data_IF_485728051657
#
_entry.id   IF_485728051657
#
_cell.length_a   1.000
_cell.length_b   1.000
_cell.length_c   1.000
_cell.angle_alpha   90.00
_cell.angle_beta   90.00
_cell.angle_gamma   90.00
#
_symmetry.space_group_name_H-M   'P 1'
#
loop_
_entity.id
_entity.type
_entity.pdbx_description
1 polymer ?
#
# COMPACT_ATOMS: atom_id res chain seq x y z
N UNK A 1 15.42 -51.30 8.52
CA UNK A 1 13.87 -51.58 8.69
C UNK A 1 13.31 -50.40 8.91
N UNK A 2 12.83 -49.18 7.65
CA UNK A 2 12.25 -47.77 8.18
C UNK A 2 11.03 -47.79 8.15
N UNK A 3 10.82 -47.87 9.38
CA UNK A 3 9.34 -47.73 10.15
C UNK A 3 8.21 -46.85 8.79
N UNK A 4 7.21 -47.17 8.54
CA UNK A 4 6.37 -46.56 7.33
C UNK A 4 5.70 -45.19 8.22
N UNK A 5 6.53 -44.60 7.45
CA UNK A 5 6.14 -42.95 7.86
C UNK A 5 4.50 -42.62 8.02
N UNK A 6 3.88 -42.97 9.23
CA UNK A 6 2.87 -42.89 9.58
C UNK A 6 1.92 -41.43 8.55
N UNK A 7 0.41 -41.39 7.68
CA UNK A 7 0.18 -40.66 7.01
C UNK A 7 0.00 -39.37 8.49
N UNK A 8 -0.38 -38.15 7.98
CA UNK A 8 -0.44 -37.11 8.95
C UNK A 8 -1.88 -37.39 9.17
N UNK A 9 -2.59 -37.46 10.41
CA UNK A 9 -3.63 -37.55 11.30
C UNK A 9 -4.18 -36.23 11.31
N UNK A 10 -5.81 -35.99 10.86
CA UNK A 10 -6.91 -34.63 11.02
C UNK A 10 -6.91 -35.45 13.04
N UNK A 11 -6.91 -34.36 13.82
CA UNK A 11 -7.06 -34.11 15.25
C UNK A 11 -7.89 -33.07 15.27
N UNK A 12 -8.82 -33.74 16.16
CA UNK A 12 -10.10 -33.04 17.06
C UNK A 12 -9.46 -31.68 17.11
N UNK A 13 -8.15 -31.12 16.80
CA UNK A 13 -8.23 -29.78 17.40
C UNK A 13 -8.35 -29.09 15.83
N UNK A 14 -7.74 -29.89 14.68
CA UNK A 14 -7.98 -29.37 13.93
C UNK A 14 -9.24 -28.82 13.24
N UNK A 15 -10.29 -29.68 13.62
CA UNK A 15 -11.79 -29.07 13.37
C UNK A 15 -12.32 -28.57 13.77
N UNK A 16 -11.96 -28.30 15.19
CA UNK A 16 -12.27 -27.35 16.42
C UNK A 16 -11.66 -26.22 15.60
N UNK A 17 -10.59 -25.81 15.50
CA UNK A 17 -10.21 -24.33 14.38
C UNK A 17 -10.35 -24.17 13.76
N UNK A 18 -10.89 -24.86 12.47
CA UNK A 18 -11.98 -24.69 11.15
C UNK A 18 -12.89 -24.60 11.63
N UNK A 19 -13.87 -24.64 12.65
CA UNK A 19 -14.91 -24.83 13.09
C UNK A 19 -15.21 -23.18 13.73
N UNK A 20 -14.04 -23.14 14.43
CA UNK A 20 -14.15 -21.52 15.28
C UNK A 20 -13.70 -20.15 13.95
N UNK A 21 -12.77 -20.55 13.26
CA UNK A 21 -12.81 -20.06 11.46
C UNK A 21 -13.83 -19.22 11.21
N UNK A 22 -14.47 -20.81 10.88
CA UNK A 22 -16.08 -20.55 10.24
C UNK A 22 -17.13 -19.65 10.69
N UNK A 23 -16.89 -19.75 12.36
CA UNK A 23 -17.79 -19.27 12.97
C UNK A 23 -17.59 -17.76 12.91
N UNK A 24 -16.35 -17.29 12.87
CA UNK A 24 -15.63 -16.31 12.64
C UNK A 24 -16.07 -15.21 11.61
N UNK A 25 -15.92 -16.25 10.47
CA UNK A 25 -16.22 -16.26 9.20
C UNK A 25 -17.49 -15.53 9.07
N UNK A 26 -18.56 -16.26 9.41
CA UNK A 26 -20.19 -16.29 9.21
C UNK A 26 -20.12 -14.80 10.15
N UNK A 27 -20.30 -14.82 11.17
CA UNK A 27 -20.35 -13.34 12.12
C UNK A 27 -19.58 -12.37 11.20
N UNK A 28 -18.48 -12.33 10.58
CA UNK A 28 -18.40 -10.81 10.04
C UNK A 28 -18.75 -10.83 8.47
N UNK A 29 -19.49 -11.93 7.85
CA UNK A 29 -20.36 -11.95 6.54
C UNK A 29 -21.78 -11.64 6.85
N UNK A 30 -22.34 -12.18 7.97
CA UNK A 30 -23.58 -11.03 8.44
C UNK A 30 -23.56 -10.09 8.63
N UNK A 31 -22.39 -9.49 9.51
CA UNK A 31 -22.39 -8.28 9.97
C UNK A 31 -22.44 -7.17 9.00
N UNK A 32 -21.03 -7.51 7.66
CA UNK A 32 -20.60 -6.94 6.39
C UNK A 32 -21.74 -7.06 5.46
N UNK A 33 -22.79 -7.81 5.21
CA UNK A 33 -24.01 -7.38 4.42
C UNK A 33 -25.07 -6.87 5.18
N UNK A 34 -25.30 -6.93 6.06
CA UNK A 34 -26.46 -6.07 7.22
C UNK A 34 -25.47 -4.70 7.12
N UNK A 35 -24.72 -4.29 7.30
CA UNK A 35 -23.91 -2.77 6.70
C UNK A 35 -24.19 -2.69 5.31
N UNK A 36 -24.74 -3.30 3.91
CA UNK A 36 -25.40 -3.15 2.58
C UNK A 36 -24.17 -3.34 2.04
N UNK A 37 -22.99 -3.75 2.61
CA UNK A 37 -21.75 -4.33 1.19
C UNK A 37 -21.65 -5.92 1.19
N UNK A 38 -22.89 -6.70 0.81
CA UNK A 38 -23.26 -7.85 0.15
C UNK A 38 -22.48 -8.20 -1.11
N UNK A 39 -22.13 -7.23 -2.18
CA UNK A 39 -21.45 -7.62 -2.93
C UNK A 39 -19.76 -7.59 -2.76
N UNK A 40 -18.95 -7.28 -2.29
CA UNK A 40 -18.07 -7.24 -1.55
C UNK A 40 -17.74 -8.39 -0.41
N UNK A 41 -18.67 -8.55 1.05
CA UNK A 41 -18.87 -9.56 1.42
C UNK A 41 -18.31 -11.22 1.34
N UNK A 42 -18.21 -11.62 -0.30
CA UNK A 42 -18.05 -12.98 -0.66
C UNK A 42 -16.83 -13.05 -0.61
N UNK A 43 -16.17 -11.52 -1.75
CA UNK A 43 -15.00 -12.43 -2.16
C UNK A 43 -13.91 -11.58 -1.11
N UNK A 44 -14.44 -10.38 0.08
CA UNK A 44 -13.50 -10.52 0.84
C UNK A 44 -13.42 -10.88 2.77
N UNK A 45 -14.84 -11.78 2.74
CA UNK A 45 -14.76 -12.26 4.12
C UNK A 45 -14.80 -14.30 3.68
N UNK A 46 -16.05 -14.54 2.85
CA UNK A 46 -16.38 -15.95 2.43
C UNK A 46 -14.72 -16.12 1.93
N UNK A 47 -14.28 -15.98 0.66
CA UNK A 47 -12.94 -16.44 -0.21
C UNK A 47 -12.08 -17.26 1.51
N UNK A 48 -11.56 -15.76 1.88
CA UNK A 48 -10.26 -16.39 2.80
C UNK A 48 -11.13 -16.71 3.94
N UNK A 49 -11.35 -16.90 4.47
CA UNK A 49 -12.65 -17.60 5.59
C UNK A 49 -12.57 -19.43 5.27
N UNK A 50 -12.80 -19.61 4.21
CA UNK A 50 -13.26 -20.97 4.04
C UNK A 50 -12.18 -21.27 3.82
N UNK A 51 -10.86 -20.95 2.89
CA UNK A 51 -9.73 -21.29 2.71
C UNK A 51 -8.72 -20.77 3.86
N UNK A 52 -8.64 -20.28 4.49
CA UNK A 52 -8.31 -20.49 5.90
C UNK A 52 -8.97 -21.50 6.75
N UNK A 53 -10.34 -22.05 7.14
CA UNK A 53 -10.57 -22.99 7.24
C UNK A 53 -10.67 -24.55 6.48
N UNK A 54 -10.07 -24.56 5.55
CA UNK A 54 -9.58 -25.39 4.54
C UNK A 54 -8.01 -26.14 5.00
N UNK A 55 -7.21 -25.04 5.40
CA UNK A 55 -5.99 -24.95 5.50
C UNK A 55 -6.00 -25.48 7.12
N UNK A 56 -6.91 -25.42 8.25
CA UNK A 56 -6.69 -25.65 9.26
C UNK A 56 -7.19 -27.41 9.27
N UNK A 57 -7.70 -27.90 8.31
CA UNK A 57 -7.94 -29.33 8.17
C UNK A 57 -6.69 -29.92 7.40
N UNK A 58 -5.70 -29.05 6.81
CA UNK A 58 -4.41 -29.82 5.98
C UNK A 58 -3.70 -30.14 7.22
N UNK A 59 -3.12 -31.29 7.34
CA UNK A 59 -2.44 -32.32 8.21
C UNK A 59 -0.89 -31.72 7.79
N UNK A 60 -0.41 -30.84 8.68
CA UNK A 60 1.23 -30.09 8.43
C UNK A 60 2.06 -31.46 8.55
N UNK A 61 2.78 -31.95 7.85
CA UNK A 61 4.15 -32.71 7.47
C UNK A 61 5.32 -32.55 8.16
N UNK A 62 5.65 -31.24 7.95
CA UNK A 62 6.86 -30.68 8.94
C UNK A 62 6.55 -29.42 9.77
N UNK A 63 7.51 -29.24 10.29
CA UNK A 63 6.95 -28.12 11.07
C UNK A 63 7.51 -26.72 10.49
N UNK A 64 7.93 -26.58 8.86
CA UNK A 64 8.05 -25.50 8.35
C UNK A 64 6.81 -25.47 7.47
N UNK A 65 6.27 -26.57 7.27
CA UNK A 65 5.25 -26.43 6.29
C UNK A 65 3.86 -26.07 7.45
N UNK A 66 3.97 -26.58 8.86
CA UNK A 66 3.41 -26.20 9.97
C UNK A 66 3.09 -24.48 9.82
N UNK A 67 4.15 -24.22 10.21
CA UNK A 67 4.67 -22.72 10.25
C UNK A 67 3.64 -21.87 8.90
N UNK A 68 3.99 -21.85 7.77
CA UNK A 68 3.78 -21.77 6.47
C UNK A 68 2.00 -21.80 6.55
N UNK A 69 1.20 -22.62 7.30
CA UNK A 69 0.04 -23.09 7.12
C UNK A 69 -0.65 -22.00 7.81
N UNK A 70 0.11 -21.65 9.06
CA UNK A 70 -0.40 -21.02 10.28
C UNK A 70 -0.12 -19.63 9.85
N UNK A 71 0.26 -18.78 9.10
CA UNK A 71 0.93 -17.89 8.79
C UNK A 71 -0.03 -17.17 7.73
N UNK A 72 -0.35 -18.27 6.51
CA UNK A 72 -1.35 -18.61 5.61
C UNK A 72 -2.42 -17.84 6.54
N UNK A 73 -3.19 -18.84 7.29
CA UNK A 73 -4.38 -18.70 7.86
C UNK A 73 -4.69 -17.14 8.78
N UNK A 74 -3.48 -16.34 9.15
CA UNK A 74 -3.33 -15.38 10.15
C UNK A 74 -3.56 -14.53 8.72
N UNK A 75 -2.78 -14.79 7.92
CA UNK A 75 -2.75 -13.32 6.73
C UNK A 75 -4.49 -13.38 5.88
N UNK A 76 -5.06 -14.53 6.10
CA UNK A 76 -6.25 -14.57 5.49
C UNK A 76 -7.25 -14.27 6.30
N UNK A 77 -6.83 -14.19 7.93
CA UNK A 77 -8.18 -13.58 8.73
C UNK A 77 -7.53 -11.97 8.89
N UNK A 78 -6.30 -11.66 8.67
CA UNK A 78 -6.01 -10.22 8.88
C UNK A 78 -6.77 -9.47 7.43
N UNK A 79 -6.85 -10.30 6.16
CA UNK A 79 -7.50 -9.74 4.90
C UNK A 79 -8.75 -9.42 5.35
N UNK A 80 -9.60 -10.43 6.09
CA UNK A 80 -10.97 -10.26 6.45
C UNK A 80 -11.21 -9.39 7.45
N UNK A 81 -10.41 -9.39 8.46
CA UNK A 81 -10.02 -8.19 9.73
C UNK A 81 -10.10 -6.89 9.41
N UNK A 82 -9.37 -6.36 8.46
CA UNK A 82 -9.15 -4.89 7.19
C UNK A 82 -10.43 -4.90 6.46
N UNK A 83 -11.14 -5.75 6.08
CA UNK A 83 -11.88 -5.79 4.78
C UNK A 83 -11.61 -4.75 3.93
N UNK A 84 -10.90 -3.59 3.78
CA UNK A 84 -10.58 -3.09 2.33
C UNK A 84 -9.28 -2.99 2.42
N UNK A 85 -8.44 -3.86 2.85
CA UNK A 85 -6.75 -3.84 3.15
C UNK A 85 -6.22 -5.08 2.42
N UNK A 86 -7.34 -6.08 1.62
CA UNK A 86 -6.47 -6.94 1.50
C UNK A 86 -5.30 -6.97 0.33
N UNK A 87 -5.58 -6.03 -0.38
CA UNK A 87 -4.03 -5.51 -1.13
C UNK A 87 -2.96 -5.19 -0.41
N UNK A 88 -3.12 -4.45 0.36
CA UNK A 88 -2.36 -4.42 1.76
C UNK A 88 -1.77 -5.83 2.31
N UNK A 89 -2.40 -6.72 2.83
CA UNK A 89 -2.07 -8.02 3.48
C UNK A 89 -1.01 -8.55 2.06
N UNK A 90 -1.56 -8.77 0.76
CA UNK A 90 -0.75 -9.27 -0.34
C UNK A 90 0.34 -8.50 -0.68
N UNK A 91 0.77 -7.43 -0.50
CA UNK A 91 1.89 -6.53 -0.81
C UNK A 91 2.56 -6.80 0.50
N UNK A 92 2.14 -7.06 1.78
CA UNK A 92 2.91 -7.86 2.77
C UNK A 92 3.25 -9.33 2.89
N UNK A 93 2.36 -9.81 2.21
CA UNK A 93 2.83 -11.27 2.46
C UNK A 93 3.93 -12.34 2.19
N UNK A 94 5.18 -11.01 0.99
CA UNK A 94 6.20 -11.66 1.13
C UNK A 94 7.10 -11.36 1.86
N UNK A 95 7.08 -10.64 3.04
CA UNK A 95 7.49 -10.15 4.14
C UNK A 95 7.46 -11.21 4.97
N UNK A 96 5.88 -11.04 5.38
CA UNK A 96 5.31 -12.18 6.32
C UNK A 96 5.89 -13.37 6.24
N UNK A 97 6.56 -13.92 5.48
CA UNK A 97 6.65 -15.38 4.62
C UNK A 97 7.81 -15.64 4.61
N UNK A 98 8.93 -14.46 4.41
CA UNK A 98 10.10 -14.40 4.33
C UNK A 98 10.66 -14.50 5.88
N UNK A 99 9.79 -13.44 6.89
CA UNK A 99 9.98 -13.84 7.97
C UNK A 99 9.81 -14.83 9.04
N UNK A 100 9.07 -15.79 8.48
CA UNK A 100 8.23 -16.94 9.07
C UNK A 100 9.44 -17.92 8.46
N UNK A 101 9.75 -17.86 7.13
CA UNK A 101 10.94 -18.63 6.63
C UNK A 101 12.28 -18.52 7.48
N UNK A 102 13.21 -17.48 7.56
CA UNK A 102 13.82 -16.95 8.02
C UNK A 102 14.27 -17.19 9.90
N UNK A 103 12.90 -16.96 10.41
CA UNK A 103 13.18 -17.71 11.56
C UNK A 103 12.84 -18.96 11.93
N UNK A 104 12.35 -19.84 10.96
CA UNK A 104 12.39 -21.48 11.11
C UNK A 104 13.71 -22.14 10.74
N UNK A 105 13.98 -21.10 9.81
CA UNK A 105 15.01 -21.84 9.27
C UNK A 105 16.61 -21.50 10.05
N UNK A 106 16.05 -20.64 10.67
CA UNK A 106 17.44 -20.17 11.84
C UNK A 106 17.57 -20.84 12.70
N UNK A 107 16.50 -21.12 13.71
CA UNK A 107 15.91 -22.17 14.57
C UNK A 107 16.38 -23.22 14.07
N UNK A 108 16.01 -23.67 12.80
CA UNK A 108 16.80 -25.48 12.92
C UNK A 108 18.30 -25.41 12.76
N UNK A 109 18.44 -24.27 12.08
CA UNK A 109 20.07 -24.55 11.56
C UNK A 109 20.99 -24.18 13.11
N UNK A 110 20.45 -22.76 14.06
CA UNK A 110 20.65 -23.45 15.71
C UNK A 110 20.75 -24.42 16.30
N UNK A 111 20.02 -25.03 16.06
CA UNK A 111 18.93 -25.98 17.41
C UNK A 111 19.96 -26.96 17.19
N UNK A 112 21.02 -27.75 16.49
CA UNK A 112 21.93 -28.52 16.20
C UNK A 112 23.59 -28.23 16.86
N UNK A 113 23.93 -26.72 17.21
CA UNK A 113 24.73 -26.36 17.45
C UNK A 113 24.49 -25.64 19.25
N UNK A 114 23.48 -25.10 19.67
CA UNK A 114 22.95 -24.72 20.59
C UNK A 114 22.09 -23.83 20.99
N UNK A 115 21.49 -24.53 21.37
CA UNK A 115 19.82 -23.81 21.97
C UNK A 115 19.94 -22.40 22.34
N UNK A 116 20.87 -21.74 23.10
CA UNK A 116 21.19 -20.29 23.50
C UNK A 116 21.67 -19.43 22.40
N UNK A 117 22.24 -19.85 21.03
CA UNK A 117 22.13 -19.04 20.37
C UNK A 117 21.08 -19.09 19.82
N UNK A 118 20.07 -19.95 19.60
CA UNK A 118 18.33 -19.94 18.55
C UNK A 118 17.82 -18.53 19.80
N UNK A 119 17.75 -18.60 20.85
CA UNK A 119 17.31 -17.29 22.03
C UNK A 119 17.59 -16.24 21.40
N UNK A 120 18.90 -16.12 21.05
CA UNK A 120 19.57 -14.72 21.10
C UNK A 120 19.42 -14.49 19.14
N UNK A 121 19.36 -15.27 18.29
CA UNK A 121 19.35 -14.88 17.23
C UNK A 121 17.95 -14.59 16.13
N UNK A 122 16.85 -15.09 17.13
CA UNK A 122 15.67 -14.72 16.74
C UNK A 122 14.78 -13.32 16.90
N UNK A 123 15.34 -13.01 18.24
CA UNK A 123 15.24 -11.94 18.51
C UNK A 123 15.15 -10.72 17.53
N UNK A 124 17.07 -11.00 17.57
CA UNK A 124 18.11 -10.10 16.35
C UNK A 124 17.31 -10.02 14.75
N UNK A 125 17.05 -10.89 14.17
CA UNK A 125 16.02 -11.28 12.97
C UNK A 125 15.09 -10.64 13.08
N UNK A 126 13.98 -10.19 13.93
CA UNK A 126 12.75 -9.45 14.28
C UNK A 126 13.10 -8.48 14.13
N UNK A 127 14.12 -7.78 15.41
CA UNK A 127 14.56 -6.40 15.22
C UNK A 127 14.15 -5.01 14.31
N UNK A 128 14.43 -5.22 12.93
CA UNK A 128 13.99 -4.66 12.01
C UNK A 128 12.97 -4.61 11.81
N UNK A 129 11.60 -5.54 12.16
CA UNK A 129 10.06 -5.40 12.09
C UNK A 129 9.45 -4.50 13.40
N UNK A 130 10.59 -3.91 13.99
CA UNK A 130 10.36 -3.06 15.04
C UNK A 130 9.99 -1.47 14.33
N UNK A 131 10.68 -1.28 13.62
CA UNK A 131 10.64 0.07 13.05
C UNK A 131 9.24 0.20 12.74
N UNK A 132 8.82 1.58 13.80
CA UNK A 132 7.57 2.25 13.26
C UNK A 132 6.10 1.35 14.29
N UNK A 133 7.04 0.51 15.20
CA UNK A 133 6.02 -0.26 16.05
C UNK A 133 5.84 1.24 17.96
N UNK A 134 6.68 2.36 17.46
CA UNK A 134 6.58 3.00 18.19
C UNK A 134 7.84 2.48 19.71
N UNK A 135 8.06 1.26 19.39
CA UNK A 135 9.18 0.81 20.41
C UNK A 135 10.64 1.16 19.68
N UNK A 136 10.82 1.22 18.71
CA UNK A 136 11.76 1.76 17.99
C UNK A 136 11.30 3.06 16.93
N UNK A 137 12.50 3.89 16.49
CA UNK A 137 12.82 4.93 15.61
C UNK A 137 11.61 4.90 13.93
N UNK A 138 11.31 5.00 13.35
CA UNK A 138 11.14 5.66 11.77
C UNK A 138 12.51 6.01 11.35
N UNK A 139 12.73 5.29 10.55
CA UNK A 139 13.85 5.20 9.65
C UNK A 139 13.63 6.08 8.42
N UNK A 140 14.21 7.19 8.19
CA UNK A 140 14.15 8.21 6.90
C UNK A 140 12.62 8.21 6.82
N UNK A 141 11.83 8.86 7.65
CA UNK A 141 10.10 8.58 7.27
C UNK A 141 10.26 9.25 6.38
N UNK A 142 10.50 10.89 6.45
CA UNK A 142 10.21 11.90 4.76
C UNK A 142 11.23 11.73 3.87
N UNK A 143 10.61 11.55 2.67
CA UNK A 143 11.07 11.13 1.80
C UNK A 143 10.17 11.75 0.27
N UNK A 144 11.17 11.95 -0.98
CA UNK A 144 10.44 12.97 -2.03
C UNK A 144 10.89 11.76 -3.26
N UNK A 145 9.38 12.37 -3.93
CA UNK A 145 9.46 11.78 -5.50
C UNK A 145 9.27 12.95 -6.73
N UNK A 146 10.26 12.75 -7.78
CA UNK A 146 10.49 13.79 -8.75
C UNK A 146 10.16 13.02 -10.14
N UNK A 147 9.28 13.48 -10.84
CA UNK A 147 8.80 13.06 -12.17
C UNK A 147 9.07 13.97 -13.04
N UNK A 148 9.92 14.18 -14.04
CA UNK A 148 10.35 15.27 -15.20
C UNK A 148 9.65 14.50 -16.62
N UNK A 149 9.27 15.64 -17.44
CA UNK A 149 8.94 14.77 -18.63
C UNK A 149 9.00 16.44 -19.45
N UNK A 150 9.59 15.89 -20.92
CA UNK A 150 9.79 16.96 -21.78
C UNK A 150 8.60 17.34 -22.99
N UNK A 151 8.03 18.35 -23.03
CA UNK A 151 6.36 18.31 -23.79
C UNK A 151 6.51 19.18 -24.76
N UNK A 152 6.22 19.15 -26.04
CA UNK A 152 6.32 19.74 -27.28
C UNK A 152 5.14 21.05 -27.35
N UNK A 153 5.63 22.34 -25.83
CA UNK A 153 4.80 22.94 -25.57
C UNK A 153 5.80 24.17 -25.89
N UNK A 154 5.44 25.23 -26.20
CA UNK A 154 6.33 26.92 -26.01
C UNK A 154 5.59 26.77 -24.27
N UNK A 155 7.09 27.71 -23.42
CA UNK A 155 6.93 27.75 -21.86
C UNK A 155 5.80 28.22 -21.63
N UNK A 156 5.43 29.50 -22.32
CA UNK A 156 3.83 29.93 -22.13
C UNK A 156 2.61 29.50 -22.51
N UNK A 157 2.40 28.18 -23.59
CA UNK A 157 1.49 27.36 -23.54
C UNK A 157 1.55 26.62 -22.50
N UNK A 158 2.24 25.99 -21.69
CA UNK A 158 2.32 25.25 -20.67
C UNK A 158 2.08 26.18 -19.32
N UNK A 159 2.28 27.13 -19.19
CA UNK A 159 1.80 28.29 -18.28
C UNK A 159 0.42 28.37 -18.29
N UNK A 160 -0.46 28.71 -19.59
CA UNK A 160 -1.75 28.66 -19.80
C UNK A 160 -2.24 27.29 -19.38
N UNK A 161 -1.63 26.39 -19.72
CA UNK A 161 -2.32 25.01 -19.29
C UNK A 161 -2.69 24.87 -18.14
N UNK A 162 -0.94 25.30 -17.65
CA UNK A 162 -1.75 24.99 -15.74
C UNK A 162 -2.39 25.75 -15.10
N UNK A 163 -2.40 26.89 -15.58
CA UNK A 163 -4.00 27.62 -14.89
C UNK A 163 -5.17 26.70 -15.61
N UNK A 164 -5.14 25.98 -16.40
CA UNK A 164 -6.53 26.12 -16.26
C UNK A 164 -6.77 24.78 -15.26
N UNK A 165 -5.90 24.32 -14.64
CA UNK A 165 -6.16 23.25 -13.70
C UNK A 165 -5.94 22.05 -14.34
N UNK A 166 -6.07 20.97 -13.30
CA UNK A 166 -5.89 19.32 -14.14
C UNK A 166 -7.62 18.67 -14.35
N UNK A 167 -6.99 17.97 -15.10
CA UNK A 167 -8.54 16.84 -15.49
C UNK A 167 -8.62 15.84 -15.70
N UNK A 168 -10.16 15.47 -15.10
CA UNK A 168 -9.29 13.89 -15.05
C UNK A 168 -9.23 12.99 -16.11
N UNK A 169 -8.26 11.89 -16.07
CA UNK A 169 -8.04 11.34 -17.60
C UNK A 169 -7.77 9.46 -16.94
N UNK A 170 -8.01 8.64 -18.10
CA UNK A 170 -7.65 6.92 -17.67
C UNK A 170 -6.29 7.03 -16.84
N UNK A 171 -6.24 6.16 -15.99
CA UNK A 171 -4.71 6.09 -15.31
C UNK A 171 -4.09 5.04 -16.84
N UNK A 172 -2.73 5.31 -17.02
CA UNK A 172 -1.57 4.93 -17.83
C UNK A 172 -1.19 4.01 -17.15
N UNK A 173 -0.74 4.59 -16.29
CA UNK A 173 -0.06 3.56 -15.97
C UNK A 173 -0.09 1.84 -15.26
N UNK A 174 0.24 0.78 -15.83
CA UNK A 174 0.81 -0.41 -15.49
C UNK A 174 0.34 -0.72 -13.96
N UNK A 175 1.38 -0.44 -13.09
CA UNK A 175 1.51 -0.33 -11.68
C UNK A 175 0.30 0.17 -10.88
N UNK A 176 -0.15 0.91 -10.91
CA UNK A 176 -1.10 1.54 -10.28
C UNK A 176 -2.47 1.11 -10.92
N UNK A 177 -2.42 0.83 -12.00
CA UNK A 177 -4.28 -0.03 -12.92
C UNK A 177 -4.12 -1.86 -12.20
N UNK A 178 -2.90 -2.26 -12.24
CA UNK A 178 -2.74 -3.74 -11.36
C UNK A 178 -3.53 -3.65 -10.46
N UNK A 179 -2.64 -2.71 -9.24
CA UNK A 179 -3.06 -2.88 -7.73
C UNK A 179 -4.33 -1.65 -7.20
N UNK A 180 -5.20 -1.14 -8.32
CA UNK A 180 -6.21 -0.63 -8.31
C UNK A 180 -6.11 -0.03 -7.26
N UNK A 181 -4.40 1.09 -7.40
CA UNK A 181 -4.35 2.39 -6.17
C UNK A 181 -5.44 3.24 -6.56
N UNK A 182 -6.15 3.87 -5.45
CA UNK A 182 -7.01 5.08 -5.46
C UNK A 182 -6.30 6.30 -6.39
N UNK A 183 -7.08 6.60 -7.42
CA UNK A 183 -7.04 7.95 -8.16
C UNK A 183 -8.18 8.77 -7.69
N UNK A 184 -7.83 10.13 -8.19
CA UNK A 184 -9.04 11.10 -8.43
C UNK A 184 -9.92 10.65 -9.20
N UNK A 185 -10.78 10.83 -8.83
CA UNK A 185 -12.18 10.83 -9.97
C UNK A 185 -12.66 12.08 -10.22
N UNK A 186 -12.20 12.96 -9.51
CA UNK A 186 -13.09 14.15 -9.60
C UNK A 186 -12.09 15.41 -9.10
N UNK A 187 -11.82 16.23 -10.14
CA UNK A 187 -10.75 17.07 -9.84
C UNK A 187 -10.83 18.30 -10.66
N UNK A 188 -11.11 19.38 -9.64
CA UNK A 188 -11.55 20.79 -9.48
C UNK A 188 -10.95 21.65 -9.11
N UNK A 189 -10.99 23.01 -9.54
CA UNK A 189 -9.98 24.30 -9.13
C UNK A 189 -9.27 24.78 -10.84
N UNK A 190 -8.73 25.55 -10.99
CA UNK A 190 -7.94 26.41 -11.89
C UNK A 190 -7.27 27.90 -10.97
N UNK A 191 -6.21 28.58 -12.28
CA UNK A 191 -5.72 29.27 -11.66
C UNK A 191 -4.12 28.98 -10.67
N UNK A 192 -2.76 29.90 -10.48
CA UNK A 192 -1.79 29.97 -10.15
C UNK A 192 -1.32 30.61 -9.28
N UNK A 193 -2.32 31.86 -9.17
CA UNK A 193 -2.09 32.73 -7.95
C UNK A 193 -2.07 32.21 -6.34
N UNK A 194 -1.36 33.03 -5.61
CA UNK A 194 -1.23 32.56 -4.30
C UNK A 194 -2.89 32.43 -3.96
N UNK A 195 -3.45 31.18 -2.99
CA UNK A 195 -4.66 31.23 -2.32
C UNK A 195 -5.42 30.21 -3.32
N UNK A 196 -5.03 30.26 -4.53
CA UNK A 196 -5.89 29.25 -5.38
C UNK A 196 -5.46 28.35 -5.19
N UNK A 197 -6.65 27.70 -5.54
CA UNK A 197 -7.07 25.88 -4.96
C UNK A 197 -7.85 24.74 -5.82
N UNK A 198 -6.84 23.86 -5.13
CA UNK A 198 -6.65 22.49 -6.79
C UNK A 198 -7.53 21.17 -5.64
N UNK A 199 -8.58 20.69 -6.14
CA UNK A 199 -9.49 19.76 -5.22
C UNK A 199 -9.23 18.52 -5.72
N UNK A 200 -8.68 17.37 -5.24
CA UNK A 200 -8.96 16.25 -6.43
C UNK A 200 -9.71 15.05 -5.60
N UNK A 201 -10.77 15.02 -5.57
CA UNK A 201 -11.84 13.65 -5.13
C UNK A 201 -10.91 12.45 -5.65
N UNK A 202 -11.85 11.20 -4.51
CA UNK A 202 -11.21 10.18 -4.51
C UNK A 202 -12.65 9.71 -4.42
N UNK A 203 -13.04 8.51 -4.93
CA UNK A 203 -14.31 7.43 -4.78
C UNK A 203 -13.75 6.25 -3.52
N UNK A 204 -15.19 5.88 -3.32
CA UNK A 204 -14.93 4.22 -1.97
C UNK A 204 -14.43 3.68 -3.13
N UNK A 205 -13.63 2.70 -2.50
CA UNK A 205 -13.03 1.73 -3.27
C UNK A 205 -12.56 0.58 -2.63
N UNK A 206 -12.12 -0.68 -2.56
CA UNK A 206 -11.69 -1.67 -1.90
C UNK A 206 -10.32 -1.60 -0.86
N UNK A 207 -9.86 -0.16 -1.10
CA UNK A 207 -9.28 0.70 0.24
C UNK A 207 -9.67 1.67 1.17
N UNK A 208 -10.88 1.80 1.12
CA UNK A 208 -11.72 3.42 1.47
C UNK A 208 -13.14 3.55 1.34
N UNK A 209 -13.39 4.82 2.22
CA UNK A 209 -14.66 5.29 1.80
C UNK A 209 -14.37 6.36 0.92
N UNK A 210 -13.21 6.53 0.14
CA UNK A 210 -12.44 7.75 -0.54
C UNK A 210 -12.44 9.06 -0.01
N UNK A 211 -12.63 9.66 -0.30
CA UNK A 211 -12.40 11.40 0.76
C UNK A 211 -12.04 12.32 -0.08
N UNK A 212 -10.92 13.68 -0.18
CA UNK A 212 -10.84 14.50 -0.96
C UNK A 212 -9.27 14.97 -0.65
N UNK A 213 -8.43 15.31 -1.09
CA UNK A 213 -7.23 16.60 -1.14
C UNK A 213 -7.41 17.77 -1.72
N UNK A 214 -7.06 18.54 -0.72
CA UNK A 214 -7.17 20.74 -1.07
C UNK A 214 -5.71 20.92 -1.24
N UNK A 215 -5.20 20.92 -2.58
CA UNK A 215 -4.13 21.82 -2.85
C UNK A 215 -3.91 23.26 -2.63
N UNK A 216 -3.51 24.04 -2.25
CA UNK A 216 -3.27 25.45 -1.99
C UNK A 216 -2.01 25.92 -3.13
N UNK A 217 -2.06 27.11 -3.89
CA UNK A 217 -0.98 27.70 -4.27
C UNK A 217 -0.31 28.58 -3.33
N UNK A 218 0.93 28.35 -2.56
CA UNK A 218 1.78 28.56 -1.39
C UNK A 218 2.59 29.71 -2.04
N UNK A 219 3.15 29.29 -3.38
CA UNK A 219 4.02 30.51 -4.09
C UNK A 219 3.78 30.21 -5.67
N UNK A 220 4.17 31.35 -6.15
CA UNK A 220 3.92 31.40 -7.77
C UNK A 220 5.01 32.24 -8.14
N UNK A 221 5.90 31.93 -8.60
CA UNK A 221 7.30 32.49 -9.59
C UNK A 221 7.28 31.76 -11.10
N UNK A 222 7.92 32.90 -11.56
CA UNK A 222 8.46 32.78 -12.94
C UNK A 222 8.87 31.14 -13.08
N UNK A 223 7.54 30.17 -13.80
CA UNK A 223 8.60 29.25 -14.46
C UNK A 223 8.06 28.11 -12.82
N UNK A 224 7.59 28.62 -11.25
CA UNK A 224 8.11 27.53 -10.57
C UNK A 224 6.31 27.95 -9.62
N UNK A 225 5.97 26.83 -8.92
CA UNK A 225 4.41 27.05 -8.27
C UNK A 225 4.41 25.88 -6.89
N UNK A 226 4.88 26.34 -5.65
CA UNK A 226 4.75 25.71 -4.45
C UNK A 226 3.35 25.51 -4.12
N UNK A 227 3.00 24.33 -3.96
CA UNK A 227 1.36 23.74 -3.17
C UNK A 227 1.89 23.67 -1.59
N UNK A 228 0.72 23.80 -0.94
CA UNK A 228 0.52 23.21 0.63
C UNK A 228 -0.74 22.55 0.61
N UNK A 229 -0.54 21.13 1.27
CA UNK A 229 -1.94 20.67 1.07
C UNK A 229 -2.50 20.83 2.83
N UNK A 230 -3.55 21.65 2.54
CA UNK A 230 -4.33 22.61 3.46
C UNK A 230 -5.13 21.49 4.36
N UNK A 231 -5.87 20.41 3.19
CA UNK A 231 -6.92 19.62 3.69
C UNK A 231 -6.63 18.12 3.18
N UNK A 232 -6.56 17.16 3.79
CA UNK A 232 -6.30 15.80 3.21
C UNK A 232 -7.14 14.93 3.94
N UNK A 233 -8.79 14.46 3.45
CA UNK A 233 -9.69 13.53 3.74
C UNK A 233 -9.35 12.32 3.09
N UNK A 234 -8.14 12.48 2.12
CA UNK A 234 -8.43 10.95 1.07
C UNK A 234 -8.14 9.59 1.95
N UNK A 235 -8.48 8.81 0.69
CA UNK A 235 -7.93 7.79 1.26
C UNK A 235 -6.25 7.09 1.38
N UNK A 236 -5.92 7.92 0.67
CA UNK A 236 -4.26 7.95 0.56
C UNK A 236 -3.52 8.29 1.92
N UNK A 237 -4.12 9.58 2.33
CA UNK A 237 -3.56 9.67 4.10
C UNK A 237 -3.40 8.31 4.84
N UNK A 238 -4.10 7.60 4.52
CA UNK A 238 -3.64 5.77 5.27
C UNK A 238 -2.03 5.54 4.94
N UNK A 239 -1.42 5.79 4.21
CA UNK A 239 -0.66 5.58 3.51
C UNK A 239 1.06 6.40 3.38
N UNK A 240 0.46 7.47 3.71
CA UNK A 240 1.51 8.26 3.75
C UNK A 240 0.98 9.97 3.76
N UNK A 241 1.34 11.10 4.43
CA UNK A 241 0.79 12.69 4.68
C UNK A 241 1.63 13.38 3.79
N UNK A 242 1.37 13.99 2.93
CA UNK A 242 1.66 14.41 2.09
C UNK A 242 2.68 16.14 2.52
N UNK A 243 3.18 16.81 2.51
CA UNK A 243 4.31 17.93 3.00
C UNK A 243 4.38 19.23 2.18
N UNK A 244 5.01 18.79 0.47
CA UNK A 244 4.98 20.44 -0.02
C UNK A 244 4.94 19.58 -1.55
N UNK A 245 4.35 20.22 -2.72
CA UNK A 245 4.73 19.80 -3.77
C UNK A 245 5.29 21.07 -4.60
N UNK A 246 6.21 20.72 -5.61
CA UNK A 246 6.81 21.50 -6.20
C UNK A 246 6.44 21.52 -7.76
N UNK A 247 6.13 22.26 -8.60
CA UNK A 247 5.92 22.26 -10.18
C UNK A 247 6.78 23.02 -10.50
N UNK A 248 7.74 22.62 -11.24
CA UNK A 248 8.36 23.87 -12.16
C UNK A 248 8.60 23.47 -13.88
N UNK A 249 9.00 24.60 -14.31
CA UNK A 249 9.35 24.39 -15.75
C UNK A 249 9.89 25.28 -16.25
N UNK A 250 10.64 25.40 -17.54
CA UNK A 250 11.78 26.13 -18.05
C UNK A 250 11.90 25.32 -19.80
N UNK A 251 11.80 26.17 -20.57
CA UNK A 251 11.85 26.23 -21.89
C UNK A 251 13.31 25.43 -22.32
N UNK A 252 13.26 23.85 -23.22
CA UNK A 252 14.45 23.72 -23.70
C UNK A 252 14.79 24.58 -25.10
N UNK A 253 14.11 24.85 -25.91
CA UNK A 253 14.10 25.09 -27.24
C UNK A 253 12.54 26.24 -27.40
N UNK A 254 12.00 26.64 -27.97
CA UNK A 254 11.18 27.87 -28.70
C UNK A 254 9.77 26.72 -28.70
N UNK A 255 10.05 25.51 -29.29
CA UNK A 255 8.50 24.43 -29.11
C UNK A 255 9.09 23.73 -28.01
N UNK A 256 9.79 23.31 -26.97
CA UNK A 256 9.68 22.26 -25.84
C UNK A 256 10.26 23.08 -24.29
N UNK A 257 9.94 22.24 -23.93
CA UNK A 257 9.23 22.67 -21.99
C UNK A 257 9.44 21.47 -21.48
N UNK A 258 10.54 21.66 -20.72
CA UNK A 258 10.52 20.47 -19.45
C UNK A 258 10.03 20.85 -18.41
N UNK A 259 8.95 19.72 -18.18
CA UNK A 259 7.90 20.37 -16.72
C UNK A 259 8.62 19.18 -15.17
N UNK A 260 8.67 19.87 -14.61
CA UNK A 260 8.69 18.64 -13.03
C UNK A 260 8.09 18.88 -12.12
N UNK A 261 7.55 17.68 -11.77
CA UNK A 261 6.87 17.62 -10.20
C UNK A 261 7.87 17.59 -9.65
N UNK A 262 8.05 17.82 -8.07
CA UNK A 262 8.57 17.18 -7.06
C UNK A 262 7.36 17.33 -5.88
N UNK A 263 7.55 16.18 -5.27
CA UNK A 263 6.75 15.76 -4.09
C UNK A 263 7.17 15.13 -3.05
N UNK A 264 7.05 16.34 -2.13
CA UNK A 264 8.00 15.85 -0.38
C UNK A 264 6.48 14.82 0.58
N UNK A 265 6.67 14.11 0.85
CA UNK A 265 5.73 13.16 1.85
C UNK A 265 6.36 12.40 3.06
N UNK A 266 5.34 12.27 3.97
CA UNK A 266 6.07 11.29 5.01
C UNK A 266 5.36 9.84 4.45
N UNK A 267 6.55 9.06 4.69
CA UNK A 267 5.87 7.85 4.81
C UNK A 267 5.22 7.38 6.20
N UNK A 268 4.21 6.32 5.72
CA UNK A 268 3.50 5.98 6.73
C UNK A 268 3.43 4.38 7.12
N UNK A 269 4.21 3.61 5.51
CA UNK A 269 3.95 2.24 5.84
C UNK A 269 5.45 1.72 6.38
N UNK A 270 5.73 0.69 7.74
CA UNK A 270 7.38 0.54 7.92
C UNK A 270 7.09 -0.95 7.62
N UNK A 271 8.41 -1.74 7.55
CA UNK A 271 9.51 -1.09 8.03
C UNK A 271 10.13 -0.33 6.43
N UNK A 272 11.04 0.67 6.56
CA UNK A 272 11.73 1.73 5.34
C UNK A 272 12.02 0.74 4.35
N UNK A 273 12.67 0.07 4.25
CA UNK A 273 13.74 -0.79 3.93
C UNK A 273 12.77 -1.93 2.81
N UNK A 274 11.53 -2.12 3.48
CA UNK A 274 10.74 -3.06 2.66
C UNK A 274 9.61 -1.85 1.46
N UNK A 275 9.14 -0.88 2.69
CA UNK A 275 7.78 -0.02 2.04
C UNK A 275 7.98 1.35 1.11
N UNK A 276 9.54 1.32 2.05
CA UNK A 276 9.92 2.90 1.14
C UNK A 276 9.95 2.68 -0.32
N UNK A 277 11.01 1.66 -0.72
CA UNK A 277 10.85 1.87 -2.43
C UNK A 277 9.52 1.28 -2.94
N UNK A 278 8.48 0.43 -2.04
CA UNK A 278 7.62 -0.09 -3.25
C UNK A 278 6.84 1.26 -3.04
N UNK A 279 6.51 2.35 -2.26
CA UNK A 279 5.50 3.77 -1.87
C UNK A 279 6.63 4.76 -2.85
N UNK A 280 7.70 4.80 -3.24
CA UNK A 280 8.11 5.54 -3.94
C UNK A 280 8.04 5.43 -5.70
N UNK A 281 7.85 3.89 -6.15
CA UNK A 281 7.60 3.40 -7.15
C UNK A 281 5.95 3.98 -7.35
N UNK A 282 4.83 3.48 -6.67
CA UNK A 282 3.25 3.88 -6.67
C UNK A 282 3.39 5.89 -6.76
N UNK A 283 4.10 6.43 -5.67
CA UNK A 283 3.75 8.02 -5.53
C UNK A 283 4.60 8.56 -7.01
N UNK A 284 5.31 7.94 -7.40
CA UNK A 284 5.94 8.60 -8.76
C UNK A 284 5.05 8.03 -9.90
N UNK A 285 4.83 6.76 -9.88
CA UNK A 285 3.49 7.06 -11.37
C UNK A 285 2.07 7.72 -10.73
N UNK A 286 2.01 8.25 -9.40
CA UNK A 286 0.75 8.67 -8.98
C UNK A 286 1.10 10.30 -9.48
N UNK A 287 2.47 10.66 -9.29
CA UNK A 287 2.41 12.15 -10.10
C UNK A 287 2.80 12.28 -10.84
N UNK A 288 3.30 11.00 -12.10
CA UNK A 288 3.51 11.11 -13.32
C UNK A 288 2.08 10.97 -13.95
N UNK A 289 0.93 10.61 -13.07
CA UNK A 289 -0.19 10.71 -13.43
C UNK A 289 -0.55 11.89 -13.41
N UNK A 290 -0.35 12.89 -12.21
CA UNK A 290 -0.87 14.25 -12.43
C UNK A 290 -0.37 14.97 -13.81
N UNK A 291 0.87 14.49 -14.05
CA UNK A 291 1.20 15.16 -15.10
C UNK A 291 0.33 15.03 -16.58
N UNK A 292 -0.35 13.77 -16.33
CA UNK A 292 -1.70 13.10 -17.61
C UNK A 292 -2.68 14.11 -17.69
N UNK A 293 -3.24 14.60 -16.22
CA UNK A 293 -4.17 15.49 -15.61
C UNK A 293 -4.31 16.92 -15.90
N UNK A 294 -2.73 17.17 -16.63
CA UNK A 294 -2.32 18.39 -16.62
C UNK A 294 -2.53 18.70 -18.44
N UNK A 295 -3.02 17.71 -19.15
CA UNK A 295 -3.46 17.90 -20.80
C UNK A 295 -1.91 18.49 -21.14
N UNK A 296 -0.79 18.66 -21.37
CA UNK A 296 0.15 19.05 -21.42
C UNK A 296 1.10 18.11 -22.85
N UNK A 297 0.32 17.57 -23.95
CA UNK A 297 0.22 16.67 -24.82
C UNK A 297 -0.63 17.67 -26.03
#
# INVERSE_FOLDING_TARGET
MTEPDRPPRQTAANWILAGLIAAFGLVVFVVTVRDGRADSALLFVALPTTLAAALALLPGRTAHGRVFVVTTIALLLSAVALHEGAICVILAAPLVYAVSHGTTALIRALRDTSRSYAVLAVPLLLLPGLEGSGLAPRLAPDQSVEVVRVVALPADQVTARLAAGPRPTPVRSVPLRLLGVPTPGQVSGDGLDPGDRWMFGYHGSAHGPGGHLLAEVETADAGRIGFRFVEDSSITARWFRWRHAELSWRAVDERHTEVRIRVDYTRGLDPSWYFGPIQQVLLGAGTGHLLDMMTLR
#
